data_IF_456545614801
#
_entry.id   IF_456545614801
#
_cell.length_a   1.000
_cell.length_b   1.000
_cell.length_c   1.000
_cell.angle_alpha   90.00
_cell.angle_beta   90.00
_cell.angle_gamma   90.00
#
_symmetry.space_group_name_H-M   'P 1'
#
loop_
_entity.id
_entity.type
_entity.pdbx_description
1 polymer ?
#
# COMPACT_ATOMS: atom_id res chain seq x y z
N UNK A 1 61.04 -1.73 -44.90
CA UNK A 1 59.62 -1.45 -43.91
C UNK A 1 58.28 -1.59 -44.86
N UNK A 2 57.76 -3.16 -44.53
CA UNK A 2 56.89 -3.37 -43.74
C UNK A 2 56.01 -2.88 -42.66
N UNK A 3 54.41 -2.78 -43.59
CA UNK A 3 53.31 -3.36 -43.14
C UNK A 3 52.27 -3.58 -43.79
N UNK A 4 51.46 -4.06 -43.51
CA UNK A 4 50.11 -4.95 -44.57
C UNK A 4 48.84 -4.32 -44.30
N UNK A 5 48.13 -4.35 -45.09
CA UNK A 5 46.69 -4.14 -45.08
C UNK A 5 45.56 -4.90 -44.00
N UNK A 6 44.79 -4.35 -44.00
CA UNK A 6 43.60 -4.91 -42.87
C UNK A 6 42.30 -5.55 -43.90
N UNK A 7 42.52 -6.82 -44.23
CA UNK A 7 41.42 -7.57 -44.42
C UNK A 7 40.08 -8.15 -43.21
N UNK A 8 39.05 -7.92 -43.34
CA UNK A 8 38.01 -8.56 -42.54
C UNK A 8 36.66 -8.32 -43.18
N UNK A 9 36.41 -9.33 -43.64
CA UNK A 9 34.97 -9.74 -44.61
C UNK A 9 34.45 -11.38 -43.70
N UNK A 10 33.54 -10.86 -42.84
CA UNK A 10 32.82 -11.93 -41.88
C UNK A 10 31.40 -11.85 -42.03
N UNK A 11 30.57 -12.82 -43.36
CA UNK A 11 29.79 -13.19 -43.08
C UNK A 11 29.14 -13.82 -42.35
N UNK A 12 28.42 -13.64 -41.36
CA UNK A 12 27.23 -14.63 -40.73
C UNK A 12 26.16 -14.80 -41.30
N UNK A 13 25.88 -16.71 -41.14
CA UNK A 13 24.72 -16.88 -41.61
C UNK A 13 23.48 -17.04 -40.80
N UNK A 14 22.23 -17.17 -41.56
CA UNK A 14 20.84 -17.28 -40.71
C UNK A 14 20.83 -18.73 -40.23
N UNK A 15 20.34 -19.21 -39.07
CA UNK A 15 20.06 -20.25 -38.67
C UNK A 15 18.39 -19.89 -38.12
N UNK A 16 17.29 -20.40 -38.77
CA UNK A 16 15.93 -20.75 -38.42
C UNK A 16 16.22 -21.83 -37.60
N UNK A 17 15.14 -21.75 -35.99
CA UNK A 17 15.53 -23.07 -35.61
C UNK A 17 13.74 -22.71 -34.40
N UNK A 18 13.16 -23.87 -34.58
CA UNK A 18 11.89 -23.90 -34.73
C UNK A 18 11.60 -23.99 -32.78
N UNK A 19 10.80 -23.11 -32.57
CA UNK A 19 10.05 -23.47 -30.97
C UNK A 19 9.03 -23.79 -30.84
N UNK A 20 8.55 -25.49 -30.31
CA UNK A 20 7.40 -25.74 -30.37
C UNK A 20 6.29 -25.23 -29.49
N UNK A 21 4.95 -24.94 -29.93
CA UNK A 21 3.78 -23.56 -29.61
C UNK A 21 3.28 -24.03 -28.20
N UNK A 22 3.08 -23.07 -27.19
CA UNK A 22 2.45 -23.00 -26.34
C UNK A 22 0.60 -23.09 -26.76
N UNK A 23 -0.12 -24.56 -27.03
CA UNK A 23 -1.33 -24.81 -26.93
C UNK A 23 -2.18 -23.86 -26.00
N UNK A 24 -2.87 -22.70 -26.08
CA UNK A 24 -3.81 -22.04 -24.91
C UNK A 24 -5.21 -22.86 -24.76
N UNK A 25 -5.04 -24.21 -25.52
CA UNK A 25 -7.11 -24.70 -24.83
C UNK A 25 -6.80 -26.10 -24.27
N UNK A 26 -5.65 -26.12 -23.67
CA UNK A 26 -5.50 -27.39 -22.87
C UNK A 26 -5.61 -27.28 -21.14
N UNK A 27 -6.44 -26.32 -21.15
CA UNK A 27 -6.78 -25.89 -19.46
C UNK A 27 -8.11 -26.09 -19.19
N UNK A 28 -9.33 -26.36 -20.59
CA UNK A 28 -10.55 -26.30 -20.04
C UNK A 28 -11.53 -27.39 -19.75
N UNK A 29 -10.55 -28.22 -19.57
CA UNK A 29 -11.15 -29.81 -19.14
C UNK A 29 -11.07 -30.57 -17.79
N UNK A 30 -11.51 -29.57 -16.87
CA UNK A 30 -11.94 -30.15 -15.43
C UNK A 30 -12.45 -29.40 -14.61
N UNK A 31 -14.02 -29.35 -14.63
CA UNK A 31 -15.05 -28.85 -13.87
C UNK A 31 -15.85 -30.14 -13.53
N UNK A 32 -16.06 -30.07 -12.31
CA UNK A 32 -16.92 -31.03 -12.04
C UNK A 32 -18.44 -30.79 -12.02
N UNK A 33 -19.34 -31.55 -12.83
CA UNK A 33 -20.65 -31.21 -12.90
C UNK A 33 -21.46 -31.67 -11.21
N UNK A 34 -21.99 -29.85 -11.16
CA UNK A 34 -23.20 -29.73 -10.21
C UNK A 34 -24.43 -30.10 -10.56
N UNK A 35 -25.10 -31.51 -10.24
CA UNK A 35 -25.93 -32.11 -10.19
C UNK A 35 -27.06 -30.83 -9.30
N UNK A 36 -28.40 -30.31 -9.73
CA UNK A 36 -29.23 -29.79 -9.23
C UNK A 36 -29.98 -30.52 -9.34
N UNK A 37 -30.88 -30.59 -7.98
CA UNK A 37 -31.79 -31.24 -8.09
C UNK A 37 -32.85 -29.92 -7.09
N UNK A 38 -34.13 -29.63 -7.72
CA UNK A 38 -35.23 -29.61 -6.99
C UNK A 38 -36.35 -30.39 -6.75
N UNK A 39 -36.23 -30.83 -5.28
CA UNK A 39 -38.06 -31.22 -4.66
C UNK A 39 -38.69 -30.31 -4.14
N UNK A 40 -40.13 -30.24 -5.01
CA UNK A 40 -40.78 -29.42 -4.70
C UNK A 40 -42.54 -30.32 -3.74
N UNK A 41 -42.21 -30.26 -2.93
CA UNK A 41 -44.08 -30.42 -2.02
C UNK A 41 -44.01 -30.06 -0.56
N UNK A 42 -45.24 -29.72 -0.38
CA UNK A 42 -46.74 -29.20 -0.64
C UNK A 42 -47.21 -28.65 0.98
N UNK A 43 -48.16 -27.49 0.83
CA UNK A 43 -48.72 -27.73 1.31
C UNK A 43 -49.19 -28.07 2.96
N UNK A 44 -49.47 -27.34 4.36
CA UNK A 44 -50.12 -27.33 5.09
C UNK A 44 -50.57 -25.90 5.83
N UNK A 45 -51.24 -25.16 5.12
CA UNK A 45 -52.30 -24.23 6.06
C UNK A 45 -53.45 -25.31 6.98
N UNK A 46 -54.50 -24.98 8.21
CA UNK A 46 -54.23 -23.43 8.89
C UNK A 46 -54.11 -24.17 10.27
N UNK A 47 -54.43 -22.74 10.93
CA UNK A 47 -55.42 -21.63 11.56
C UNK A 47 -54.74 -20.65 12.84
N UNK A 48 -55.42 -19.25 12.76
CA UNK A 48 -54.96 -18.48 13.64
C UNK A 48 -55.42 -18.87 15.38
N UNK A 49 -55.26 -17.61 16.24
CA UNK A 49 -55.83 -16.72 17.11
C UNK A 49 -54.44 -16.48 18.27
N UNK A 50 -54.79 -15.09 18.26
CA UNK A 50 -54.29 -14.19 19.73
C UNK A 50 -52.61 -15.05 20.32
N UNK A 51 -52.30 -13.65 20.84
CA UNK A 51 -52.70 -12.56 22.16
C UNK A 51 -51.81 -11.40 22.06
N UNK A 52 -52.09 -10.82 22.79
CA UNK A 52 -51.80 -9.75 23.25
C UNK A 52 -50.24 -9.53 24.57
N UNK A 53 -49.31 -8.74 24.52
CA UNK A 53 -48.12 -8.73 25.05
C UNK A 53 -46.97 -8.40 25.43
N UNK A 54 -47.40 -7.20 26.00
CA UNK A 54 -46.54 -5.74 26.20
C UNK A 54 -45.51 -6.26 27.66
N UNK A 55 -44.37 -6.17 27.20
CA UNK A 55 -43.13 -6.50 28.37
C UNK A 55 -42.43 -5.27 28.10
N UNK A 56 -41.88 -4.23 28.41
CA UNK A 56 -41.02 -3.48 28.64
C UNK A 56 -39.61 -4.46 29.47
N UNK A 57 -38.67 -4.41 28.84
CA UNK A 57 -37.74 -5.59 29.51
C UNK A 57 -36.41 -4.48 29.89
N UNK A 58 -36.10 -3.70 29.89
CA UNK A 58 -34.58 -2.78 30.51
C UNK A 58 -33.89 -4.23 30.20
N UNK A 59 -32.84 -4.44 28.98
CA UNK A 59 -31.71 -4.54 29.15
C UNK A 59 -30.87 -3.68 29.32
N UNK A 60 -29.65 -4.03 30.51
CA UNK A 60 -28.65 -3.46 30.59
C UNK A 60 -27.60 -3.13 29.61
N UNK A 61 -26.86 -1.89 29.59
CA UNK A 61 -26.27 -1.87 28.69
C UNK A 61 -24.62 -2.39 29.60
N UNK A 62 -24.12 -3.63 28.70
CA UNK A 62 -22.90 -4.34 28.93
C UNK A 62 -22.11 -3.40 28.80
N UNK A 63 -21.12 -2.85 29.81
CA UNK A 63 -19.76 -2.09 29.35
C UNK A 63 -18.86 -2.72 28.34
N UNK A 64 -19.04 -1.74 27.25
CA UNK A 64 -18.41 -2.39 25.97
C UNK A 64 -16.76 -2.86 26.91
N UNK A 65 -16.41 -4.36 26.43
CA UNK A 65 -15.01 -4.43 27.18
C UNK A 65 -14.12 -3.70 26.05
N UNK A 66 -13.08 -2.88 27.27
CA UNK A 66 -12.05 -2.18 26.40
C UNK A 66 -11.21 -2.88 26.25
N UNK A 67 -11.17 -3.19 24.74
CA UNK A 67 -10.47 -3.67 24.44
C UNK A 67 -9.01 -3.67 24.25
N UNK A 68 -7.94 -4.43 25.17
CA UNK A 68 -6.20 -3.69 25.48
C UNK A 68 -5.63 -3.44 25.02
N UNK A 69 -6.10 -2.31 24.93
CA UNK A 69 -4.86 -1.21 24.51
C UNK A 69 -3.81 -1.89 24.37
N UNK A 70 -2.44 -1.48 23.80
CA UNK A 70 -1.29 -2.06 24.44
C UNK A 70 -0.33 -1.00 24.98
N UNK A 71 -0.56 -0.88 25.99
CA UNK A 71 -0.10 0.23 26.95
C UNK A 71 1.49 0.58 26.67
N UNK A 72 1.99 -0.21 25.91
CA UNK A 72 3.54 0.59 24.94
C UNK A 72 3.26 0.89 23.74
N UNK A 73 2.43 1.18 23.41
CA UNK A 73 1.89 2.20 22.57
C UNK A 73 1.64 3.65 22.82
N UNK A 74 1.22 4.06 24.15
CA UNK A 74 0.98 5.27 24.75
C UNK A 74 2.39 6.13 25.21
N UNK A 75 3.42 5.52 25.37
CA UNK A 75 4.88 5.96 25.69
C UNK A 75 5.41 6.35 23.96
N UNK A 76 5.11 5.89 23.11
CA UNK A 76 5.27 5.58 21.79
C UNK A 76 5.09 7.47 21.65
N UNK A 77 3.87 8.23 21.99
CA UNK A 77 3.79 9.66 21.69
C UNK A 77 4.31 10.71 22.38
N UNK A 78 4.29 10.52 24.06
CA UNK A 78 4.86 11.04 24.88
C UNK A 78 5.86 12.20 25.08
N UNK A 79 6.69 12.49 23.64
CA UNK A 79 7.91 13.03 23.69
C UNK A 79 8.44 14.23 23.27
N UNK A 80 7.52 15.13 22.77
CA UNK A 80 7.36 16.49 21.91
C UNK A 80 6.25 16.85 21.33
N UNK A 81 7.00 17.66 19.95
CA UNK A 81 5.45 18.46 19.29
C UNK A 81 5.82 17.55 17.74
N UNK A 82 4.68 16.50 17.91
CA UNK A 82 4.53 15.55 16.83
C UNK A 82 4.73 15.71 15.73
N UNK A 83 4.52 17.26 15.27
CA UNK A 83 5.08 17.79 13.85
C UNK A 83 6.49 17.90 13.89
N UNK A 84 7.23 17.75 15.11
CA UNK A 84 8.97 17.50 13.91
C UNK A 84 9.41 16.05 14.44
N UNK A 85 8.40 15.28 14.26
CA UNK A 85 9.02 14.01 14.08
C UNK A 85 9.48 13.64 12.58
N UNK A 86 10.71 12.66 12.67
CA UNK A 86 11.15 12.70 10.81
C UNK A 86 9.83 12.23 10.23
N UNK A 87 9.56 11.14 10.78
CA UNK A 87 7.95 10.44 10.09
C UNK A 87 6.75 11.62 9.30
N UNK A 88 6.72 12.28 10.02
CA UNK A 88 5.43 12.98 9.69
C UNK A 88 6.05 14.43 9.39
N UNK A 89 7.15 14.92 9.97
CA UNK A 89 7.55 16.75 9.54
C UNK A 89 7.45 16.61 8.02
N UNK A 90 7.31 18.40 7.44
CA UNK A 90 7.29 18.37 6.13
C UNK A 90 8.64 19.88 6.27
N UNK A 91 9.02 19.91 4.91
CA UNK A 91 10.00 20.96 4.90
C UNK A 91 9.19 22.07 4.23
N UNK A 92 9.66 22.94 4.36
CA UNK A 92 9.39 24.60 3.60
C UNK A 92 9.94 24.52 2.29
N UNK A 93 8.83 25.46 1.22
CA UNK A 93 9.39 26.02 -0.04
C UNK A 93 10.64 27.32 0.61
N UNK A 94 11.66 26.99 0.10
CA UNK A 94 12.25 28.41 -0.18
C UNK A 94 11.35 29.64 -0.96
N UNK A 95 11.78 30.68 -0.68
CA UNK A 95 11.30 32.23 -1.35
C UNK A 95 11.31 32.10 -2.99
N UNK A 96 10.37 32.25 -3.65
CA UNK A 96 10.90 32.53 -5.00
C UNK A 96 10.64 30.80 -5.89
N UNK A 97 10.38 29.70 -4.62
CA UNK A 97 10.40 28.27 -5.78
C UNK A 97 8.44 28.54 -6.21
N UNK A 98 8.62 28.03 -7.40
CA UNK A 98 7.36 27.84 -8.36
C UNK A 98 7.40 26.52 -8.43
N UNK A 99 6.96 25.42 -7.88
CA UNK A 99 6.48 23.97 -8.04
C UNK A 99 6.45 23.67 -9.29
N UNK A 100 7.22 23.09 -10.22
CA UNK A 100 6.49 22.50 -11.68
C UNK A 100 5.05 21.47 -11.71
N UNK A 101 4.29 21.73 -12.17
CA UNK A 101 3.12 21.08 -12.46
C UNK A 101 3.12 19.48 -12.78
N UNK A 102 2.71 18.60 -12.02
CA UNK A 102 3.02 17.06 -12.39
C UNK A 102 2.06 16.77 -13.51
N UNK A 103 3.34 15.90 -14.41
CA UNK A 103 2.52 15.32 -16.41
C UNK A 103 1.68 14.51 -15.62
N UNK A 104 0.32 14.69 -15.45
CA UNK A 104 -0.64 13.35 -15.51
C UNK A 104 -0.79 12.77 -16.98
N UNK A 105 -0.09 13.08 -18.15
CA UNK A 105 -0.24 11.76 -18.94
C UNK A 105 0.74 11.25 -19.11
N UNK A 106 1.76 11.21 -18.20
CA UNK A 106 3.02 10.57 -17.83
C UNK A 106 2.53 9.63 -17.17
N UNK A 107 2.00 9.74 -15.98
CA UNK A 107 1.35 8.83 -14.78
C UNK A 107 1.17 7.36 -15.13
N UNK A 108 0.53 7.12 -15.98
CA UNK A 108 -0.40 5.77 -16.56
C UNK A 108 -0.03 5.55 -17.91
N UNK A 109 1.33 5.65 -18.42
CA UNK A 109 1.75 5.40 -19.58
C UNK A 109 2.71 3.99 -19.60
N UNK A 110 2.27 3.35 -20.57
CA UNK A 110 2.60 1.79 -20.32
C UNK A 110 4.40 1.73 -20.73
N UNK A 111 4.93 2.50 -21.20
CA UNK A 111 6.70 2.73 -21.64
C UNK A 111 7.06 2.64 -20.51
N UNK A 112 6.19 2.48 -19.17
CA UNK A 112 7.73 3.23 -17.65
C UNK A 112 8.35 1.39 -17.26
N UNK A 113 9.47 1.61 -17.73
CA UNK A 113 10.67 0.78 -16.94
C UNK A 113 10.26 0.23 -15.68
N UNK A 114 10.01 -0.86 -15.06
CA UNK A 114 9.54 -1.28 -13.57
C UNK A 114 10.86 -0.97 -12.79
N UNK A 115 11.37 0.26 -12.30
CA UNK A 115 11.96 0.80 -11.66
C UNK A 115 11.44 0.35 -9.98
N UNK A 116 12.49 -0.23 -8.84
CA UNK A 116 12.05 -0.22 -7.60
C UNK A 116 11.33 0.54 -6.97
N UNK A 117 10.34 0.76 -6.52
CA UNK A 117 9.77 1.58 -5.86
C UNK A 117 10.31 1.51 -4.68
N UNK A 118 10.90 1.28 -4.14
CA UNK A 118 12.08 1.80 -2.57
C UNK A 118 12.93 3.09 -3.11
N UNK A 119 13.28 2.72 -4.14
CA UNK A 119 14.55 3.95 -4.67
C UNK A 119 13.90 5.54 -4.74
N UNK A 120 12.25 5.10 -5.02
CA UNK A 120 11.45 6.86 -4.93
C UNK A 120 11.52 6.65 -3.90
N UNK A 121 11.06 5.89 -3.12
CA UNK A 121 10.74 5.93 -1.48
C UNK A 121 11.47 6.92 -0.85
N UNK A 122 13.34 6.00 -0.81
CA UNK A 122 14.36 6.91 -0.14
C UNK A 122 14.30 8.54 -0.71
N UNK A 123 14.52 8.82 -2.13
CA UNK A 123 14.51 10.12 -2.62
C UNK A 123 13.40 11.04 -1.80
N UNK A 124 12.56 10.24 -2.04
CA UNK A 124 11.15 11.46 -1.33
C UNK A 124 11.48 11.71 0.42
N UNK A 125 12.14 10.40 0.74
CA UNK A 125 12.35 10.48 2.43
C UNK A 125 13.38 11.78 2.46
N UNK A 126 14.30 11.80 1.69
CA UNK A 126 15.50 12.48 1.73
C UNK A 126 15.03 14.34 1.15
N UNK A 127 14.53 14.52 0.48
CA UNK A 127 14.18 15.33 0.04
C UNK A 127 12.64 16.36 1.46
N UNK A 128 11.64 15.24 1.76
CA UNK A 128 11.03 15.61 2.90
C UNK A 128 11.71 15.39 4.30
N UNK A 129 12.92 15.26 4.01
CA UNK A 129 14.20 15.16 5.97
C UNK A 129 14.65 16.27 5.51
N UNK A 130 14.70 17.37 4.45
CA UNK A 130 15.48 19.04 4.62
C UNK A 130 14.54 19.92 5.40
N UNK A 131 15.27 21.16 5.53
CA UNK A 131 14.56 21.87 6.09
C UNK A 131 13.37 22.59 5.52
N UNK A 132 14.22 23.26 4.19
CA UNK A 132 13.73 23.80 3.25
C UNK A 132 13.72 23.34 1.68
N UNK A 133 13.17 23.44 0.84
CA UNK A 133 13.50 22.75 -0.25
C UNK A 133 13.89 24.39 -1.57
N UNK A 134 14.91 23.89 -2.35
CA UNK A 134 14.99 24.88 -3.52
C UNK A 134 14.30 24.48 -4.57
N UNK A 135 14.38 25.34 -5.86
CA UNK A 135 13.94 25.09 -6.85
C UNK A 135 14.07 23.57 -7.32
N UNK A 136 15.59 23.46 -7.37
CA UNK A 136 16.00 22.04 -8.03
C UNK A 136 15.42 20.65 -6.91
N UNK A 137 15.42 21.01 -5.50
CA UNK A 137 15.17 20.20 -5.09
C UNK A 137 13.25 19.85 -5.04
N UNK A 138 12.20 20.73 -5.61
CA UNK A 138 11.18 20.90 -5.35
C UNK A 138 10.58 20.16 -6.86
N UNK A 139 11.39 20.33 -8.18
CA UNK A 139 11.53 20.18 -9.44
C UNK A 139 11.91 18.64 -9.16
N UNK A 140 13.00 18.15 -8.66
CA UNK A 140 13.34 16.67 -8.25
C UNK A 140 11.75 15.48 -7.24
N UNK A 141 11.63 16.44 -6.76
CA UNK A 141 10.07 16.09 -5.64
C UNK A 141 9.45 15.60 -6.84
N UNK A 142 8.52 16.69 -7.75
CA UNK A 142 7.74 16.17 -8.62
C UNK A 142 7.97 15.34 -9.41
N UNK A 143 9.21 15.23 -10.18
CA UNK A 143 9.67 13.98 -10.96
C UNK A 143 9.27 12.89 -10.56
N UNK A 144 10.52 12.70 -8.93
CA UNK A 144 10.01 11.92 -8.19
C UNK A 144 9.16 11.21 -7.91
N UNK A 145 8.07 11.94 -7.45
CA UNK A 145 5.99 11.20 -7.28
C UNK A 145 5.73 10.94 -8.43
N UNK A 146 5.67 11.46 -9.52
CA UNK A 146 5.42 11.25 -11.03
C UNK A 146 5.78 9.45 -11.22
N UNK A 147 7.22 9.09 -11.13
CA UNK A 147 7.76 7.72 -11.33
C UNK A 147 7.25 7.22 -10.21
N UNK A 148 6.71 7.78 -8.87
CA UNK A 148 6.05 6.41 -7.81
C UNK A 148 5.00 6.43 -7.76
N UNK A 149 4.03 7.13 -8.41
CA UNK A 149 2.94 7.13 -8.25
C UNK A 149 2.54 6.02 -9.99
N UNK A 150 3.40 6.32 -10.64
CA UNK A 150 3.27 5.11 -11.90
C UNK A 150 4.18 3.96 -11.41
N UNK A 151 5.15 3.79 -10.73
CA UNK A 151 5.35 2.81 -10.53
C UNK A 151 4.27 1.77 -9.18
N UNK A 152 3.51 2.28 -8.31
CA UNK A 152 3.03 1.87 -7.47
C UNK A 152 1.65 1.52 -8.22
N UNK A 153 0.92 2.16 -9.11
CA UNK A 153 -0.33 1.76 -10.16
C UNK A 153 0.08 0.75 -10.72
N UNK A 154 1.40 0.68 -11.21
CA UNK A 154 1.46 -0.93 -12.13
C UNK A 154 1.74 -1.94 -10.95
N UNK A 155 2.43 -1.56 -9.93
CA UNK A 155 2.55 -2.61 -8.88
C UNK A 155 0.75 -3.24 -7.90
N UNK A 156 0.21 -2.19 -7.92
CA UNK A 156 -1.15 -2.01 -7.46
C UNK A 156 -2.13 -3.27 -8.34
N UNK A 157 -1.72 -3.70 -8.98
CA UNK A 157 -2.65 -4.73 -9.97
C UNK A 157 -1.91 -6.13 -9.49
N UNK A 158 -1.04 -6.17 -9.00
CA UNK A 158 -0.77 -7.83 -8.62
C UNK A 158 -1.24 -8.34 -7.20
N UNK A 159 -1.62 -7.26 -6.61
CA UNK A 159 -2.07 -7.26 -5.01
C UNK A 159 -0.89 -7.89 -4.12
N UNK A 160 -1.24 -8.71 -3.25
CA UNK A 160 -0.37 -9.26 -2.49
C UNK A 160 0.09 -10.84 -3.03
N UNK A 161 1.39 -11.27 -2.87
CA UNK A 161 1.76 -12.70 -3.25
C UNK A 161 1.15 -13.83 -2.32
N UNK A 162 0.66 -13.44 -1.54
CA UNK A 162 -0.61 -14.87 -1.17
C UNK A 162 -1.24 -14.15 0.24
N UNK A 163 -2.35 -15.02 0.58
CA UNK A 163 -3.71 -15.03 1.21
C UNK A 163 -2.78 -14.49 2.67
N UNK A 164 -1.42 -14.97 3.17
CA UNK A 164 -1.13 -15.03 4.82
C UNK A 164 -1.11 -13.20 5.29
N UNK A 165 -1.34 -13.45 6.22
CA UNK A 165 -1.24 -12.12 6.97
C UNK A 165 -0.01 -11.55 6.48
N UNK A 166 0.89 -11.46 6.97
CA UNK A 166 2.25 -11.22 6.37
C UNK A 166 2.49 -10.70 5.24
N UNK A 167 2.31 -11.60 4.05
CA UNK A 167 2.47 -11.18 2.70
C UNK A 167 0.91 -9.58 2.31
N UNK A 168 0.08 -10.08 3.11
CA UNK A 168 -0.78 -8.48 2.81
C UNK A 168 -0.09 -7.74 4.14
N UNK A 169 0.35 -7.44 4.91
CA UNK A 169 1.47 -6.35 5.62
C UNK A 169 2.30 -6.08 4.70
N UNK A 170 2.97 -6.91 4.12
CA UNK A 170 4.12 -6.47 2.77
C UNK A 170 3.33 -5.73 1.88
N UNK A 171 1.84 -6.10 0.92
CA UNK A 171 1.54 -5.06 0.33
C UNK A 171 0.96 -4.43 0.94
N UNK A 172 0.30 -3.43 1.89
CA UNK A 172 -0.54 -3.10 2.84
C UNK A 172 0.64 -1.49 2.96
N UNK A 173 1.76 -2.43 3.50
CA UNK A 173 2.74 -1.44 4.08
C UNK A 173 3.37 -0.19 2.83
N UNK A 174 3.77 -1.16 1.79
CA UNK A 174 4.13 -0.54 0.60
C UNK A 174 3.04 0.48 0.11
N UNK A 175 1.96 0.20 -0.05
CA UNK A 175 0.87 1.29 -0.67
C UNK A 175 1.03 2.05 0.83
N UNK A 176 0.91 2.12 1.85
CA UNK A 176 1.08 2.82 3.09
C UNK A 176 1.94 4.20 2.71
N UNK A 177 3.57 3.55 2.54
CA UNK A 177 4.59 4.52 1.82
C UNK A 177 4.08 5.26 1.18
N UNK A 178 4.03 4.66 -0.12
CA UNK A 178 3.56 5.51 -1.10
C UNK A 178 2.73 6.17 -1.35
N UNK A 179 1.06 6.26 -0.16
CA UNK A 179 0.57 7.26 -0.19
C UNK A 179 0.72 8.29 0.63
N UNK A 180 1.46 7.94 1.54
CA UNK A 180 1.72 8.86 2.53
C UNK A 180 2.81 9.76 1.84
N UNK A 181 4.39 9.08 1.03
CA UNK A 181 4.60 9.93 0.36
C UNK A 181 4.32 10.93 -0.95
N UNK A 182 2.86 10.66 -1.01
CA UNK A 182 2.47 11.18 -2.48
C UNK A 182 1.51 12.25 -1.83
N UNK A 183 1.00 12.23 -0.56
CA UNK A 183 -0.27 12.83 0.04
C UNK A 183 1.02 14.13 0.95
N UNK A 184 2.06 13.53 1.50
CA UNK A 184 2.88 14.68 1.61
C UNK A 184 3.31 15.35 0.65
N UNK A 185 3.63 15.13 -0.69
CA UNK A 185 4.17 16.14 -1.76
C UNK A 185 3.05 16.98 -2.06
N UNK A 186 1.59 16.59 -1.64
CA UNK A 186 0.24 17.49 -1.98
C UNK A 186 -0.02 18.78 -0.87
N UNK A 187 0.25 17.83 0.62
CA UNK A 187 0.45 18.98 1.47
C UNK A 187 1.88 20.22 1.23
N UNK A 188 2.62 19.83 0.53
CA UNK A 188 3.78 20.78 0.16
C UNK A 188 3.60 21.39 -0.78
N UNK A 189 3.23 21.23 -1.97
CA UNK A 189 3.39 21.18 -3.62
C UNK A 189 1.77 22.07 -3.84
N UNK A 190 0.90 21.89 -2.99
CA UNK A 190 -0.36 22.33 -3.40
C UNK A 190 -1.13 21.78 -4.70
N UNK A 191 -1.07 23.11 -5.52
CA UNK A 191 -2.14 22.72 -6.61
C UNK A 191 -1.20 22.47 -7.81
N UNK A 192 0.29 22.19 -7.75
CA UNK A 192 0.86 22.22 -9.00
C UNK A 192 1.04 20.41 -8.87
N UNK A 193 0.30 19.78 -7.82
CA UNK A 193 -0.07 18.22 -8.01
C UNK A 193 -1.27 18.26 -8.66
N UNK A 194 -1.66 18.68 -9.30
CA UNK A 194 -3.21 18.69 -9.71
C UNK A 194 -4.31 17.45 -8.88
N UNK A 195 -4.28 17.06 -8.49
CA UNK A 195 -4.74 16.07 -7.01
C UNK A 195 -6.27 15.33 -8.14
N UNK A 196 -7.23 16.49 -8.24
CA UNK A 196 -8.17 16.12 -8.97
C UNK A 196 -8.32 15.68 -10.47
N UNK A 197 -7.40 15.70 -11.16
CA UNK A 197 -7.41 15.23 -12.46
C UNK A 197 -6.80 13.67 -12.66
N UNK A 198 -6.11 13.31 -11.53
CA UNK A 198 -5.59 11.90 -11.24
C UNK A 198 -6.15 11.05 -10.24
N UNK A 199 -6.39 11.45 -8.92
CA UNK A 199 -6.57 10.48 -7.41
C UNK A 199 -7.07 9.77 -7.90
N UNK A 200 -8.69 9.90 -8.50
CA UNK A 200 -9.22 8.80 -8.39
C UNK A 200 -9.28 8.11 -9.07
N UNK A 201 -8.41 7.66 -10.28
CA UNK A 201 -7.93 6.95 -11.23
C UNK A 201 -7.08 6.08 -10.26
N UNK A 202 -6.05 6.76 -9.87
CA UNK A 202 -5.09 6.15 -9.08
C UNK A 202 -5.55 5.31 -7.82
N UNK A 203 -6.14 5.90 -6.94
CA UNK A 203 -6.45 4.72 -5.66
C UNK A 203 -7.37 3.74 -6.06
N UNK A 204 -8.32 3.67 -7.42
CA UNK A 204 -9.18 3.07 -7.98
C UNK A 204 -8.47 1.27 -8.14
N UNK A 205 -7.03 1.46 -8.31
CA UNK A 205 -6.34 0.02 -8.57
C UNK A 205 -5.93 -0.13 -7.29
N UNK A 206 -6.46 0.09 -6.08
CA UNK A 206 -5.45 -0.09 -5.22
C UNK A 206 -6.80 -0.74 -4.20
N UNK A 207 -6.36 -2.35 -4.01
CA UNK A 207 -7.22 -3.16 -3.17
C UNK A 207 -6.41 -3.07 -2.08
N UNK A 208 -7.74 -2.49 -1.08
CA UNK A 208 -7.32 -2.22 0.49
C UNK A 208 -7.43 -2.86 1.09
N UNK A 209 -8.85 -3.45 1.16
CA UNK A 209 -9.86 -4.43 1.97
C UNK A 209 -9.01 -6.15 1.17
N UNK A 210 -8.43 -6.83 2.41
CA UNK A 210 -8.01 -8.24 2.24
C UNK A 210 -8.78 -9.16 3.56
N UNK A 211 -9.40 -10.16 2.82
CA UNK A 211 -10.16 -11.86 3.84
C UNK A 211 -9.11 -11.58 4.82
N UNK A 212 -8.72 -11.01 6.27
CA UNK A 212 -8.09 -11.38 6.92
C UNK A 212 -8.58 -12.53 8.03
N UNK A 213 -8.50 -13.67 8.09
CA UNK A 213 -8.95 -15.10 9.14
C UNK A 213 -9.02 -14.29 10.48
N UNK A 214 -10.06 -14.43 10.74
CA UNK A 214 -10.35 -14.15 12.55
C UNK A 214 -8.91 -14.44 13.31
N UNK A 215 -8.66 -13.99 14.18
CA UNK A 215 -7.53 -14.94 14.92
C UNK A 215 -7.84 -15.74 15.93
N UNK A 216 -7.83 -17.19 15.48
CA UNK A 216 -8.54 -18.19 16.03
C UNK A 216 -7.62 -18.26 17.40
N UNK A 217 -7.79 -18.90 18.35
CA UNK A 217 -7.69 -18.96 19.76
C UNK A 217 -6.01 -19.70 19.79
N UNK A 218 -5.29 -20.21 19.18
CA UNK A 218 -4.25 -20.78 18.95
C UNK A 218 -3.40 -20.24 18.20
N UNK A 219 -4.06 -19.52 17.52
CA UNK A 219 -2.87 -18.18 16.46
C UNK A 219 -1.50 -17.53 17.21
N UNK A 220 -0.79 -17.90 17.04
CA UNK A 220 0.29 -17.45 16.80
C UNK A 220 0.28 -15.93 17.28
N UNK A 221 1.18 -15.31 18.37
CA UNK A 221 1.20 -14.32 18.12
C UNK A 221 1.79 -13.23 17.35
N UNK A 222 2.96 -13.68 16.92
CA UNK A 222 3.32 -12.91 15.59
C UNK A 222 1.85 -12.67 14.50
N UNK A 223 1.10 -13.93 13.81
CA UNK A 223 -0.27 -13.64 13.62
C UNK A 223 -0.93 -12.82 13.51
N UNK A 224 -1.34 -13.08 15.01
CA UNK A 224 -2.29 -11.96 15.40
C UNK A 224 -1.94 -10.34 15.01
N UNK A 225 -0.39 -10.16 15.71
CA UNK A 225 0.18 -9.12 15.15
C UNK A 225 -0.15 -8.91 13.38
N UNK A 226 0.38 -9.11 12.56
CA UNK A 226 0.31 -9.02 11.51
C UNK A 226 -1.36 -8.74 10.93
N UNK A 227 -2.23 -9.39 11.50
CA UNK A 227 -3.68 -9.29 11.42
C UNK A 227 -3.91 -8.07 12.27
N UNK A 228 -3.81 -7.41 13.37
CA UNK A 228 -3.85 -6.10 13.38
C UNK A 228 -3.36 -4.84 12.66
N UNK A 229 -1.96 -5.54 12.86
CA UNK A 229 -0.97 -4.13 11.71
C UNK A 229 -2.08 -4.48 10.31
N UNK A 230 -2.19 -5.14 9.40
CA UNK A 230 -3.05 -5.14 8.18
C UNK A 230 -4.10 -4.70 8.08
N UNK A 231 -4.96 -4.56 9.51
CA UNK A 231 -6.55 -3.67 9.52
C UNK A 231 -6.25 -2.26 9.75
N UNK A 232 -5.21 -2.20 10.56
CA UNK A 232 -4.84 -0.93 10.44
C UNK A 232 -4.45 0.04 9.85
N UNK A 233 -3.46 -0.50 8.56
CA UNK A 233 -2.87 -0.05 7.15
C UNK A 233 -3.93 -0.12 6.54
N UNK A 234 -5.29 -0.71 6.16
CA UNK A 234 -5.80 -0.66 5.47
C UNK A 234 -7.12 0.52 5.60
N UNK A 235 -7.40 0.97 7.24
CA UNK A 235 -8.16 1.63 8.17
C UNK A 235 -7.23 3.53 7.14
N UNK A 236 -6.03 3.25 7.63
CA UNK A 236 -4.93 4.42 6.97
C UNK A 236 -5.19 4.57 5.81
N UNK A 237 -5.55 3.66 4.85
CA UNK A 237 -5.28 3.59 3.48
C UNK A 237 -6.81 4.41 3.08
N UNK A 238 -7.46 3.90 3.53
CA UNK A 238 -8.83 4.66 3.37
C UNK A 238 -9.47 6.12 3.42
N UNK A 239 -7.87 6.20 4.59
CA UNK A 239 -8.36 7.75 4.62
C UNK A 239 -7.58 8.46 3.72
N UNK A 240 -6.31 7.95 3.14
CA UNK A 240 -5.25 8.64 2.24
C UNK A 240 -6.36 8.43 0.73
N UNK A 241 -7.25 7.08 0.55
CA UNK A 241 -7.80 7.33 -0.67
C UNK A 241 -8.99 8.67 -1.10
N UNK A 242 -9.09 8.97 0.22
CA UNK A 242 -9.92 10.67 0.47
C UNK A 242 -9.11 11.66 0.08
N UNK A 243 -8.02 11.74 -0.71
CA UNK A 243 -6.74 12.16 -0.39
C UNK A 243 -6.54 13.46 0.81
N UNK A 244 -6.58 12.71 1.81
CA UNK A 244 -6.22 13.24 3.37
C UNK A 244 -5.26 12.43 3.80
N UNK A 245 -4.62 13.01 4.93
CA UNK A 245 -3.39 12.22 5.32
C UNK A 245 -4.15 11.95 6.93
N UNK A 246 -3.90 10.50 7.25
CA UNK A 246 -4.77 10.25 8.90
C UNK A 246 -3.83 11.23 9.86
N UNK A 247 -5.08 11.22 11.15
CA UNK A 247 -4.10 11.71 12.04
C UNK A 247 -2.15 11.34 12.24
N UNK A 248 -1.53 12.30 12.18
CA UNK A 248 -0.14 12.42 12.46
C UNK A 248 0.35 11.17 13.72
N UNK A 249 -0.34 11.05 14.95
CA UNK A 249 0.02 9.94 15.57
C UNK A 249 -0.41 8.44 15.16
N UNK A 250 -1.03 8.68 14.26
CA UNK A 250 -1.81 7.45 13.79
C UNK A 250 -0.26 7.09 12.53
N UNK A 251 -0.26 7.85 11.93
CA UNK A 251 1.21 7.59 10.93
C UNK A 251 2.84 7.47 11.45
N UNK A 252 3.25 8.08 12.49
CA UNK A 252 3.91 7.57 13.13
C UNK A 252 4.15 6.31 13.90
N UNK A 253 3.04 5.80 14.49
CA UNK A 253 2.70 4.72 14.92
C UNK A 253 2.92 3.63 14.02
N UNK A 254 2.13 3.42 12.95
CA UNK A 254 1.93 2.84 11.74
C UNK A 254 3.78 2.67 11.26
N UNK A 255 3.88 3.56 11.31
CA UNK A 255 5.79 3.10 10.81
C UNK A 255 6.56 2.43 11.44
N UNK A 256 6.20 3.24 13.02
CA UNK A 256 7.08 2.64 13.94
C UNK A 256 6.87 0.89 14.02
N UNK A 257 5.49 0.79 14.06
CA UNK A 257 5.15 -0.78 13.64
C UNK A 257 5.95 -1.28 12.38
N UNK A 258 5.69 -1.00 11.36
CA UNK A 258 6.39 -1.50 10.40
C UNK A 258 7.68 -1.74 10.50
N UNK A 259 8.74 -0.84 10.83
CA UNK A 259 10.04 -0.71 10.92
C UNK A 259 10.34 -0.84 12.33
N UNK A 260 10.53 -0.84 13.52
CA UNK A 260 10.78 -0.71 14.83
C UNK A 260 10.43 -1.54 15.38
N UNK A 261 8.67 -2.24 15.75
CA UNK A 261 8.48 -2.70 16.46
C UNK A 261 9.00 -4.78 16.39
N UNK A 262 9.72 -4.72 17.41
CA UNK A 262 10.62 -6.02 17.50
C UNK A 262 9.78 -7.69 16.50
N UNK A 263 8.35 -7.33 16.64
CA UNK A 263 7.58 -8.84 16.41
C UNK A 263 7.66 -8.49 14.70
N UNK A 264 7.49 -9.45 14.44
CA UNK A 264 7.06 -9.68 12.53
C UNK A 264 8.17 -10.10 12.14
N UNK A 265 8.04 -10.83 10.68
CA UNK A 265 8.63 -11.93 9.84
C UNK A 265 8.79 -10.62 8.46
N UNK A 266 8.42 -9.81 8.08
CA UNK A 266 8.06 -8.95 7.31
C UNK A 266 8.94 -8.00 6.66
N UNK A 267 9.03 -7.68 5.33
CA UNK A 267 10.37 -7.32 4.63
C UNK A 267 10.59 -5.80 4.72
N UNK A 268 9.98 -5.18 5.90
CA UNK A 268 10.58 -3.80 6.16
C UNK A 268 11.44 -4.34 7.48
N UNK A 269 11.80 -5.07 7.94
CA UNK A 269 12.46 -5.31 9.34
C UNK A 269 13.97 -5.83 8.38
N UNK A 270 14.22 -5.77 6.92
CA UNK A 270 15.39 -6.01 5.96
C UNK A 270 16.44 -5.21 6.40
N UNK A 271 17.70 -5.01 6.14
CA UNK A 271 18.05 -3.82 6.50
C UNK A 271 18.16 -2.66 5.77
N UNK A 272 17.50 -2.90 4.52
CA UNK A 272 17.03 -2.00 3.30
C UNK A 272 16.33 -0.89 3.89
N UNK A 273 15.24 -1.37 4.84
CA UNK A 273 15.15 -0.37 5.81
C UNK A 273 15.20 0.16 6.84
N UNK A 274 16.78 0.35 6.78
CA UNK A 274 17.46 1.21 7.97
C UNK A 274 17.21 2.66 8.33
N UNK A 275 17.14 3.15 7.35
CA UNK A 275 17.24 4.42 7.16
C UNK A 275 15.49 4.76 7.64
N UNK A 276 14.75 4.10 7.54
CA UNK A 276 13.28 4.37 8.20
C UNK A 276 13.70 3.83 9.78
N UNK A 277 13.75 2.69 10.48
CA UNK A 277 14.53 2.78 11.73
C UNK A 277 15.23 4.10 12.12
N UNK A 278 16.08 4.61 11.86
CA UNK A 278 17.06 6.07 12.07
C UNK A 278 15.66 6.70 12.20
N UNK A 279 14.66 7.01 11.83
CA UNK A 279 13.90 8.15 11.62
C UNK A 279 12.56 7.36 13.04
N UNK A 280 12.65 6.46 13.42
CA UNK A 280 12.18 6.26 14.14
C UNK A 280 12.33 5.64 15.64
N UNK A 281 13.85 6.40 15.73
CA UNK A 281 14.13 6.14 17.04
C UNK A 281 15.07 4.66 17.48
N UNK A 282 14.82 4.00 15.99
CA UNK A 282 15.42 2.14 16.43
C UNK A 282 16.44 2.20 15.29
#
# INVERSE_FOLDING_TARGET
>A
MLSPSLQASGQRVRTADVNPGLDPDSWLESIPSIDSHPEQEARGEPSPVTDDGSMAGQVLASPASTQGHPEGLREILQTGDIRKHPYVRLPVLEEDVVPKCIRVSALFSKDQKTFYQYGYLVTVRELLHRRKLSQEDADSLVQTIERLVATSWFKSKKGPTGPSPICIVDTLGMYFLAFDAIICAVELLGDAMQLPLWWEKFTASFTTSFPLASPGSRGREVTRFHIVLARRLSAALEIYKRGMRPPLPEVVTLKKLLFCYPLGRHKFKSLYWAPWRKDGGC
#
